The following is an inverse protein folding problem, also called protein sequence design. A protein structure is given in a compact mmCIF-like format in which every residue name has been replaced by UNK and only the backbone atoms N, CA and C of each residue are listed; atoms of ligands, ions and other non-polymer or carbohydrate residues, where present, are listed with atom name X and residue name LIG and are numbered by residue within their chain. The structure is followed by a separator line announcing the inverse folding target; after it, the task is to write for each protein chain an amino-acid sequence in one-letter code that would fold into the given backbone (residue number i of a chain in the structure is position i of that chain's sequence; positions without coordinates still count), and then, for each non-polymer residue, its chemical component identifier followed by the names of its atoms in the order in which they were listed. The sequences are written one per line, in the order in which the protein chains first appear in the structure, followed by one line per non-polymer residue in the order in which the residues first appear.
data_IF_463736092603
#
_entry.id   IF_463736092603
#
_cell.length_a   1.000
_cell.length_b   1.000
_cell.length_c   1.000
_cell.angle_alpha   90.00
_cell.angle_beta   90.00
_cell.angle_gamma   90.00
#
_symmetry.space_group_name_H-M   'P 1'
#
loop_
_entity.id
_entity.type
_entity.pdbx_description
1 polymer ?
#
# COMPACT_ATOMS: atom_id res chain seq x y z
N UNK A 1 7.22 3.44 2.54
CA UNK A 1 6.08 4.13 3.15
C UNK A 1 5.56 3.19 4.63
N UNK A 2 5.36 2.95 5.48
CA UNK A 2 4.89 2.65 6.28
C UNK A 2 3.15 3.19 6.59
N UNK A 3 2.52 1.83 7.12
CA UNK A 3 1.08 2.48 7.06
C UNK A 3 0.23 1.11 7.35
N UNK A 4 -1.01 1.28 7.80
CA UNK A 4 -1.64 0.66 8.24
C UNK A 4 -3.50 0.44 7.45
N UNK A 5 -3.75 -0.80 7.55
CA UNK A 5 -5.01 -0.92 6.63
C UNK A 5 -5.43 -1.30 7.89
N UNK A 6 -7.29 -0.34 7.63
CA UNK A 6 -8.30 -1.01 8.27
C UNK A 6 -9.64 -1.20 7.11
N UNK A 7 -10.24 -1.84 7.13
CA UNK A 7 -11.93 -2.09 6.73
C UNK A 7 -13.02 -1.83 7.39
N UNK A 8 -14.06 -2.32 7.16
CA UNK A 8 -14.87 -1.91 7.82
C UNK A 8 -15.46 -2.45 8.89
N UNK A 9 -14.85 -3.62 9.35
CA UNK A 9 -15.04 -4.78 10.51
C UNK A 9 -13.64 -4.16 11.31
N UNK A 10 -12.68 -3.93 10.99
CA UNK A 10 -11.28 -3.19 12.09
C UNK A 10 -9.97 -3.08 11.43
N UNK A 11 -8.79 -2.71 11.99
CA UNK A 11 -7.61 -2.88 11.82
C UNK A 11 -7.74 -4.81 10.96
N UNK A 12 -7.47 -4.17 9.58
CA UNK A 12 -7.07 -5.65 8.75
C UNK A 12 -5.49 -5.96 8.75
N UNK A 13 -5.24 -7.37 8.20
CA UNK A 13 -4.03 -7.64 8.15
C UNK A 13 -3.39 -6.93 6.37
N UNK A 14 -2.25 -6.85 6.49
CA UNK A 14 -1.92 -6.31 5.38
C UNK A 14 -1.44 -7.46 4.51
N UNK A 15 -1.04 -7.62 3.16
CA UNK A 15 -0.67 -8.31 2.31
C UNK A 15 0.93 -8.16 2.20
N UNK A 16 0.99 -6.75 2.31
CA UNK A 16 2.74 -6.30 2.47
C UNK A 16 3.16 -6.43 4.35
N UNK A 17 2.91 -6.92 4.79
CA UNK A 17 3.43 -6.81 6.51
C UNK A 17 4.92 -6.84 6.18
N UNK A 18 5.21 -5.88 7.29
CA UNK A 18 6.71 -5.59 7.22
C UNK A 18 7.34 -7.20 7.23
N UNK A 19 6.57 -7.46 8.68
CA UNK A 19 7.29 -8.73 9.31
C UNK A 19 6.17 -9.44 10.09
N UNK A 20 6.81 -10.75 10.21
CA UNK A 20 5.50 -11.99 11.17
C UNK A 20 5.05 -11.34 12.50
N UNK A 21 6.08 -10.36 12.63
CA UNK A 21 5.60 -9.62 13.82
C UNK A 21 4.53 -8.46 14.41
N UNK A 22 4.12 -8.40 13.19
CA UNK A 22 2.98 -6.89 12.97
C UNK A 22 2.29 -7.38 11.66
N UNK A 23 1.57 -8.16 11.82
CA UNK A 23 0.62 -8.07 10.67
C UNK A 23 -0.12 -7.08 9.92
N UNK A 24 -0.72 -6.15 10.55
CA UNK A 24 -0.95 -4.67 10.67
C UNK A 24 -0.35 -3.46 9.91
N UNK A 25 0.65 -3.64 9.60
CA UNK A 25 1.73 -2.81 9.65
C UNK A 25 2.44 -3.43 8.46
N UNK A 26 1.80 -2.71 7.04
CA UNK A 26 2.03 -2.62 5.70
C UNK A 26 3.64 -2.15 5.61
N UNK A 27 4.04 -2.30 4.91
CA UNK A 27 5.72 -1.67 3.68
C UNK A 27 5.54 -1.77 2.75
N UNK A 28 5.16 -0.55 1.38
CA UNK A 28 5.47 -0.10 0.67
C UNK A 28 6.75 0.63 0.18
N UNK A 29 7.70 0.23 -0.39
CA UNK A 29 8.71 1.21 -0.96
C UNK A 29 8.25 2.19 -1.86
N UNK A 30 9.28 3.50 -1.72
CA UNK A 30 8.43 4.86 -2.62
C UNK A 30 8.69 4.70 -4.06
N UNK A 31 9.78 3.58 -4.13
CA UNK A 31 10.16 3.04 -5.83
C UNK A 31 9.00 2.74 -6.53
N UNK A 32 8.19 2.29 -5.78
CA UNK A 32 7.12 1.35 -6.47
C UNK A 32 5.72 2.05 -6.66
N UNK A 33 5.95 3.80 -6.00
CA UNK A 33 4.90 4.71 -6.43
C UNK A 33 5.17 5.38 -7.89
N UNK A 34 4.13 5.12 -8.75
CA UNK A 34 4.17 5.24 -9.80
C UNK A 34 4.11 7.23 -9.88
N UNK A 35 5.27 7.82 -10.68
CA UNK A 35 4.54 9.24 -10.76
C UNK A 35 3.45 9.83 -10.95
N UNK A 36 2.95 10.95 -10.35
CA UNK A 36 3.72 12.07 -10.43
C UNK A 36 4.55 12.26 -8.59
N UNK A 37 4.48 10.59 -8.05
CA UNK A 37 4.77 10.48 -6.54
C UNK A 37 3.35 11.66 -5.44
N UNK A 38 2.42 11.64 -5.85
CA UNK A 38 1.32 11.94 -5.16
C UNK A 38 0.27 10.85 -4.54
N UNK A 39 -0.25 11.50 -3.48
CA UNK A 39 -1.22 10.79 -2.44
C UNK A 39 -2.21 9.36 -3.47
N UNK A 40 -2.81 10.01 -4.70
CA UNK A 40 -3.53 9.37 -5.80
C UNK A 40 -2.69 8.03 -6.07
N UNK A 41 -1.47 8.45 -6.15
CA UNK A 41 -0.81 7.25 -7.09
C UNK A 41 -0.30 6.38 -5.70
N UNK A 42 -0.12 6.45 -4.71
CA UNK A 42 -0.10 5.70 -3.93
C UNK A 42 -0.93 4.95 -3.17
N UNK A 43 -2.27 5.61 -3.14
CA UNK A 43 -3.73 4.93 -3.46
C UNK A 43 -3.91 4.05 -3.97
N UNK A 44 -3.80 4.18 -5.12
CA UNK A 44 -4.00 3.51 -6.22
C UNK A 44 -2.65 1.91 -6.23
N UNK A 45 -1.41 2.04 -5.82
CA UNK A 45 -0.66 1.44 -5.46
C UNK A 45 -0.78 0.41 -4.38
N UNK A 46 -1.66 1.03 -3.53
CA UNK A 46 -2.04 0.08 -2.01
C UNK A 46 -2.93 -0.57 -2.15
N UNK A 47 -3.81 -0.27 -3.31
CA UNK A 47 -5.40 -0.77 -4.04
C UNK A 47 -4.94 -2.02 -4.55
N UNK A 48 -3.87 -2.42 -5.18
CA UNK A 48 -3.52 -2.60 -6.17
C UNK A 48 -2.69 -3.80 -5.32
N UNK A 49 -1.63 -3.76 -4.26
CA UNK A 49 -1.05 -4.71 -3.42
C UNK A 49 -2.00 -4.88 -2.56
N UNK A 50 -2.85 -4.59 -1.67
CA UNK A 50 -3.75 -5.20 -0.68
C UNK A 50 -4.70 -5.66 -1.44
N UNK A 51 -5.17 -5.52 -2.83
CA UNK A 51 -6.27 -6.59 -3.32
C UNK A 51 -7.84 -5.77 -3.04
N UNK A 52 -7.42 -4.60 -2.40
CA UNK A 52 -8.67 -4.10 -2.18
C UNK A 52 -9.48 -3.95 -3.17
N UNK A 53 -10.79 -4.07 -3.19
CA UNK A 53 -11.93 -4.06 -4.26
C UNK A 53 -12.76 -2.67 -3.57
N UNK A 54 -12.42 -1.21 -3.69
CA UNK A 54 -13.27 -0.27 -3.07
C UNK A 54 -12.68 0.91 -4.39
N UNK A 55 -13.85 1.71 -4.56
CA UNK A 55 -13.53 3.26 -4.83
C UNK A 55 -13.37 4.56 -3.48
N UNK A 56 -14.42 3.72 -2.08
CA UNK A 56 -14.43 4.05 -1.17
C UNK A 56 -12.86 4.07 -0.47
N UNK A 57 -12.10 4.33 -0.34
CA UNK A 57 -10.38 4.62 0.03
C UNK A 57 -10.30 5.76 0.73
N UNK A 58 -9.46 6.06 1.82
CA UNK A 58 -9.25 7.17 2.26
C UNK A 58 -7.77 6.91 2.86
N UNK A 59 -7.08 7.93 2.85
CA UNK A 59 -6.05 8.18 3.57
C UNK A 59 -5.72 8.99 4.40
N UNK A 60 -5.07 8.78 5.97
CA UNK A 60 -5.26 9.47 6.81
C UNK A 60 -3.58 9.82 7.04
N UNK A 61 -2.84 10.77 7.70
CA UNK A 61 -1.58 10.93 7.88
C UNK A 61 -1.35 10.16 8.68
N UNK A 62 -1.92 10.23 10.32
CA UNK A 62 -1.62 8.72 11.51
C UNK A 62 -2.86 8.16 12.13
N UNK A 63 -2.70 7.70 13.12
CA UNK A 63 -3.83 6.55 13.75
C UNK A 63 -4.53 7.77 14.52
N UNK A 64 -3.92 9.00 15.17
CA UNK A 64 -4.53 9.99 15.56
C UNK A 64 -5.71 10.53 15.19
N UNK A 65 -6.18 10.00 14.50
CA UNK A 65 -7.33 11.01 13.49
C UNK A 65 -6.47 12.39 13.26
N UNK A 66 -5.47 12.09 12.54
CA UNK A 66 -5.00 13.54 11.41
C UNK A 66 -5.61 13.89 10.41
N UNK A 67 -4.66 14.86 9.89
CA UNK A 67 -5.38 15.23 8.38
C UNK A 67 -5.62 14.49 7.34
N UNK A 68 -6.55 14.49 6.65
CA UNK A 68 -7.35 13.62 5.81
C UNK A 68 -6.57 13.88 4.54
N UNK A 69 -5.36 12.77 3.81
CA UNK A 69 -4.33 13.80 2.51
C UNK A 69 -5.49 13.62 2.00
N UNK A 70 -4.93 14.82 0.81
CA UNK A 70 -5.40 15.20 -0.31
C UNK A 70 -5.01 14.46 -1.76
N UNK A 71 -5.44 13.95 -2.53
CA UNK A 71 -4.80 13.18 -3.43
C UNK A 71 -4.44 13.98 -4.42
N UNK A 72 -4.15 15.35 -4.36
CA UNK A 72 -3.03 16.05 -5.13
C UNK A 72 -1.76 16.28 -4.55
N UNK A 73 -1.67 15.87 -2.84
CA UNK A 73 -0.43 16.27 -1.90
C UNK A 73 0.12 15.38 -2.64
N UNK A 74 1.55 15.76 -2.40
CA UNK A 74 2.40 14.56 -2.87
C UNK A 74 3.59 14.17 -1.80
N UNK A 75 3.56 12.85 -1.60
CA UNK A 75 3.88 11.72 -0.67
C UNK A 75 5.37 12.21 -0.60
N UNK A 76 6.49 12.28 -1.25
CA UNK A 76 7.54 12.61 -1.44
C UNK A 76 8.34 14.42 -1.79
N UNK A 77 8.11 14.52 -1.21
CA UNK A 77 9.24 15.96 -1.19
C UNK A 77 10.56 14.66 -1.09
N UNK A 78 12.11 14.47 -1.35
CA UNK A 78 12.55 14.19 -1.34
C UNK A 78 13.57 14.15 0.27
N UNK A 79 12.92 15.06 0.81
CA UNK A 79 13.07 15.37 2.43
C UNK A 79 12.69 14.17 3.18
N UNK A 80 13.27 13.23 4.27
CA UNK A 80 12.79 12.61 4.94
C UNK A 80 12.03 12.37 5.81
N UNK A 81 11.21 13.61 5.50
CA UNK A 81 10.03 13.96 6.88
C UNK A 81 9.02 14.21 6.11
N UNK A 82 8.19 12.78 6.19
CA UNK A 82 7.07 12.51 5.15
C UNK A 82 6.25 11.56 6.11
N UNK A 83 4.75 11.68 6.20
CA UNK A 83 3.63 10.72 6.81
C UNK A 83 4.13 9.21 6.22
N UNK A 84 4.23 8.32 7.53
CA UNK A 84 4.57 7.15 7.44
C UNK A 84 6.37 6.90 6.84
N UNK A 85 6.95 7.43 6.76
CA UNK A 85 8.53 7.96 7.00
C UNK A 85 8.87 6.70 7.93
N UNK A 86 7.95 6.56 9.08
CA UNK A 86 8.58 5.74 10.16
C UNK A 86 7.67 4.47 10.48
N UNK A 87 8.58 3.29 10.92
CA UNK A 87 7.31 2.76 11.61
C UNK A 87 6.43 2.89 12.97
N UNK A 88 6.62 3.78 13.33
CA UNK A 88 6.19 4.08 15.06
C UNK A 88 5.06 4.83 14.46
N UNK A 89 4.89 5.54 13.01
CA UNK A 89 4.27 7.37 12.28
C UNK A 89 4.04 6.16 11.42
N UNK A 90 3.02 5.59 11.46
CA UNK A 90 2.32 4.93 9.83
C UNK A 90 1.20 6.12 9.66
N UNK A 91 1.07 5.98 8.11
CA UNK A 91 -0.27 6.19 7.53
C UNK A 91 -1.46 5.42 7.91
N UNK A 92 -3.00 6.06 7.92
CA UNK A 92 -3.57 5.12 8.44
C UNK A 92 -4.52 5.14 6.62
N UNK A 93 -4.45 3.44 6.16
CA UNK A 93 -5.11 3.75 5.03
C UNK A 93 -6.43 2.67 5.27
N UNK A 94 -7.58 3.33 4.85
CA UNK A 94 -8.80 2.91 4.79
C UNK A 94 -9.53 2.06 3.58
N UNK A 95 -10.24 1.14 3.44
CA UNK A 95 -10.98 0.39 2.41
C UNK A 95 -12.22 -0.07 2.70
N UNK A 96 -13.35 0.71 2.61
CA UNK A 96 -14.74 -0.05 2.75
C UNK A 96 -15.04 -0.77 1.62
N UNK A 97 -15.08 -2.41 2.17
CA UNK A 97 -15.40 -3.05 0.93
C UNK A 97 -17.04 -3.45 0.94
N UNK A 98 -17.27 -3.15 -0.02
CA UNK A 98 -19.10 -3.49 -0.61
C UNK A 98 -19.06 -4.89 -0.07
N UNK A 99 -20.60 -4.86 0.44
CA UNK A 99 -20.96 -6.41 0.77
C UNK A 99 -20.68 -7.47 -0.22
N UNK A 100 -21.21 -7.06 -1.77
CA UNK A 100 -21.03 -8.07 -2.50
C UNK A 100 -19.58 -8.50 -2.83
N UNK A 101 -18.44 -8.14 -2.31
CA UNK A 101 -16.99 -8.62 -2.36
C UNK A 101 -17.00 -9.86 -1.23
N UNK A 102 -17.50 -10.53 -0.36
CA UNK A 102 -17.47 -10.88 0.58
C UNK A 102 -17.20 -12.34 -0.04
N UNK A 103 -16.54 -12.96 -0.87
CA UNK A 103 -15.95 -14.81 -1.45
C UNK A 103 -15.08 -14.59 -1.08
N UNK A 104 -14.83 -15.56 -0.50
CA UNK A 104 -13.36 -16.17 0.35
C UNK A 104 -12.18 -16.51 -0.98
N UNK A 105 -11.18 -16.62 -0.89
CA UNK A 105 -10.16 -17.42 -0.62
C UNK A 105 -8.77 -16.24 -1.01
N UNK A 106 -8.07 -16.69 -0.10
CA UNK A 106 -6.50 -16.74 -0.29
C UNK A 106 -5.45 -17.14 -1.36
N UNK A 107 -6.12 -17.61 -2.77
CA UNK A 107 -5.26 -17.41 -3.73
C UNK A 107 -3.97 -16.63 -4.03
N UNK A 108 -2.90 -17.36 -3.21
CA UNK A 108 -1.51 -16.28 -3.26
C UNK A 108 -1.26 -16.12 -5.13
N UNK A 109 -1.22 -14.59 -5.76
CA UNK A 109 -1.43 -14.78 -7.19
C UNK A 109 0.51 -15.19 -6.93
N UNK A 110 0.52 -16.37 -7.92
CA UNK A 110 1.70 -16.88 -8.16
C UNK A 110 2.02 -16.03 -9.36
N UNK A 111 3.25 -14.79 -8.96
CA UNK A 111 4.38 -14.05 -9.97
C UNK A 111 5.27 -14.87 -10.43
N UNK A 112 4.44 -16.02 -11.39
CA UNK A 112 5.97 -16.38 -12.16
C UNK A 112 5.57 -15.68 -13.49
N UNK A 113 6.82 -14.69 -13.33
CA UNK A 113 7.34 -13.39 -14.30
C UNK A 113 8.75 -14.43 -14.83
N UNK A 114 8.95 -15.11 -15.78
CA UNK A 114 10.21 -16.34 -16.02
C UNK A 114 11.22 -15.55 -16.81
N UNK A 115 11.94 -14.61 -16.32
CA UNK A 115 12.71 -13.44 -16.98
C UNK A 115 13.89 -14.30 -17.69
N UNK A 116 13.88 -14.59 -19.15
CA UNK A 116 15.13 -15.82 -19.68
C UNK A 116 16.13 -14.43 -20.02
N UNK A 117 17.42 -14.72 -19.34
CA UNK A 117 18.76 -13.73 -20.32
C UNK A 117 19.03 -14.87 -21.39
N UNK A 118 18.55 -14.38 -22.24
CA UNK A 118 19.74 -14.66 -23.56
C UNK A 118 20.92 -14.18 -23.82
N UNK A 119 22.07 -14.73 -22.89
CA UNK A 119 23.58 -14.18 -23.22
C UNK A 119 23.80 -14.52 -24.84
N UNK A 120 23.79 -14.61 -25.67
CA UNK A 120 24.96 -14.63 -26.74
C UNK A 120 25.97 -13.19 -26.79
N UNK A 121 27.08 -13.59 -26.95
CA UNK A 121 28.49 -13.39 -26.96
C UNK A 121 29.46 -13.89 -27.81
N UNK A 122 29.64 -14.05 -29.26
CA UNK A 122 30.58 -14.69 -30.20
C UNK A 122 31.75 -14.05 -29.51
N UNK A 123 32.67 -14.34 -29.73
CA UNK A 123 34.31 -13.67 -30.99
C UNK A 123 35.04 -15.31 -30.63
#
# INVERSE_FOLDING_TARGET
VYYRLYDDDSEAVSKTSLNESNYYLGRIETVTIPPPHKVASLKDCLVHVEGVSGHDVQMLENEDGGFTMNDSDAIAHLTGDFPGCKEDQPIVFTSVRKASDRTTEAESPSFSKHLTAISSWSE
#
